data_IF_597216859897
#
_entry.id   IF_597216859897
#
_cell.length_a   1.000
_cell.length_b   1.000
_cell.length_c   1.000
_cell.angle_alpha   90.00
_cell.angle_beta   90.00
_cell.angle_gamma   90.00
#
_symmetry.space_group_name_H-M   'P 1'
#
loop_
_entity.id
_entity.type
_entity.pdbx_description
1 polymer ?
#
# COMPACT_ATOMS: atom_id res chain seq x y z
N UNK A 1 -64.85 -77.41 -30.25
CA UNK A 1 -65.23 -76.28 -30.23
C UNK A 1 -64.01 -75.53 -29.87
N UNK A 2 -63.64 -74.70 -30.05
CA UNK A 2 -62.46 -73.77 -30.25
C UNK A 2 -62.71 -72.46 -29.34
N UNK A 3 -62.33 -71.95 -28.37
CA UNK A 3 -62.49 -70.53 -27.94
C UNK A 3 -61.78 -69.36 -29.02
N UNK A 4 -62.68 -68.35 -29.31
CA UNK A 4 -62.10 -67.26 -29.78
C UNK A 4 -61.70 -66.45 -28.95
N UNK A 5 -60.73 -66.10 -28.73
CA UNK A 5 -59.55 -65.01 -28.31
C UNK A 5 -59.17 -63.89 -28.96
N UNK A 6 -59.56 -62.36 -28.68
CA UNK A 6 -59.89 -61.19 -29.26
C UNK A 6 -58.49 -60.58 -28.42
N UNK A 7 -57.46 -59.75 -29.55
CA UNK A 7 -56.49 -59.31 -29.69
C UNK A 7 -56.71 -58.10 -28.52
N UNK A 8 -56.18 -58.13 -27.77
CA UNK A 8 -55.86 -56.57 -27.02
C UNK A 8 -54.81 -55.33 -27.79
N UNK A 9 -55.61 -54.20 -27.57
CA UNK A 9 -54.95 -53.48 -28.47
C UNK A 9 -53.54 -52.73 -28.03
N UNK A 10 -52.80 -52.54 -29.10
CA UNK A 10 -51.68 -52.26 -28.75
C UNK A 10 -51.03 -50.81 -28.07
N UNK A 11 -49.72 -51.26 -27.57
CA UNK A 11 -48.78 -50.67 -26.36
C UNK A 11 -48.22 -49.27 -26.81
N UNK A 12 -48.88 -48.18 -27.24
CA UNK A 12 -48.32 -47.09 -27.68
C UNK A 12 -46.82 -46.54 -27.12
N UNK A 13 -45.49 -46.92 -27.67
CA UNK A 13 -43.99 -46.52 -27.24
C UNK A 13 -44.39 -44.75 -27.08
N UNK A 14 -44.24 -44.05 -25.57
CA UNK A 14 -43.91 -42.75 -25.68
C UNK A 14 -42.41 -42.69 -25.88
N UNK A 15 -41.66 -41.88 -26.60
CA UNK A 15 -40.37 -42.02 -26.74
C UNK A 15 -40.16 -41.11 -25.34
N UNK A 16 -39.15 -41.31 -24.27
CA UNK A 16 -38.59 -40.57 -23.19
C UNK A 16 -37.81 -39.82 -23.92
N UNK A 17 -37.99 -38.31 -24.32
CA UNK A 17 -36.57 -37.87 -24.21
C UNK A 17 -36.18 -37.22 -23.42
N UNK A 18 -35.01 -37.75 -23.15
CA UNK A 18 -33.59 -37.85 -22.68
C UNK A 18 -32.97 -36.38 -22.63
N UNK A 19 -33.43 -35.03 -22.22
CA UNK A 19 -33.16 -33.94 -21.65
C UNK A 19 -31.84 -33.99 -21.25
N UNK A 20 -30.92 -33.59 -21.53
CA UNK A 20 -29.36 -33.90 -21.73
C UNK A 20 -29.01 -32.76 -20.87
N UNK A 21 -28.98 -32.03 -19.60
CA UNK A 21 -28.52 -31.10 -19.47
C UNK A 21 -27.52 -30.73 -19.31
N UNK A 22 -26.87 -30.05 -20.45
CA UNK A 22 -25.43 -29.71 -20.75
C UNK A 22 -24.86 -29.02 -19.20
N UNK A 23 -24.51 -29.24 -18.24
CA UNK A 23 -23.35 -28.41 -17.08
C UNK A 23 -22.63 -27.68 -18.20
N UNK A 24 -22.45 -26.42 -18.46
CA UNK A 24 -22.07 -25.89 -19.29
C UNK A 24 -21.14 -25.70 -17.45
N UNK A 25 -19.67 -25.86 -17.63
CA UNK A 25 -18.82 -25.34 -17.12
C UNK A 25 -18.58 -23.81 -17.08
N UNK A 26 -19.24 -23.02 -16.20
CA UNK A 26 -18.85 -21.81 -15.13
C UNK A 26 -17.36 -21.59 -15.12
N UNK A 27 -16.45 -21.34 -16.32
CA UNK A 27 -15.44 -21.12 -15.81
C UNK A 27 -15.11 -19.87 -14.84
N UNK A 28 -14.91 -19.65 -13.59
CA UNK A 28 -15.30 -18.72 -12.74
C UNK A 28 -13.67 -17.98 -13.13
N UNK A 29 -13.84 -16.80 -13.71
CA UNK A 29 -13.02 -15.78 -14.18
C UNK A 29 -12.48 -15.30 -12.12
N UNK A 30 -11.78 -16.18 -12.24
CA UNK A 30 -10.94 -15.05 -10.74
C UNK A 30 -10.74 -13.74 -11.58
N UNK A 31 -11.77 -13.06 -10.85
CA UNK A 31 -11.16 -11.88 -10.84
C UNK A 31 -9.91 -11.07 -10.34
N UNK A 32 -8.93 -10.91 -11.25
CA UNK A 32 -7.67 -10.12 -11.36
C UNK A 32 -7.87 -9.65 -10.64
N UNK A 33 -7.85 -8.87 -9.13
CA UNK A 33 -7.98 -7.69 -8.26
C UNK A 33 -6.91 -6.47 -8.94
N UNK A 34 -7.49 -6.32 -9.68
CA UNK A 34 -6.57 -4.92 -10.05
C UNK A 34 -6.04 -4.54 -9.05
N UNK A 35 -4.69 -4.32 -8.70
CA UNK A 35 -3.87 -4.27 -7.77
C UNK A 35 -2.72 -2.65 -8.40
N UNK A 36 -2.73 -1.85 -7.49
CA UNK A 36 -2.18 -0.92 -8.00
C UNK A 36 -1.14 -0.13 -6.70
N UNK A 37 -0.49 0.48 -6.87
CA UNK A 37 0.88 0.96 -5.97
C UNK A 37 0.98 1.74 -6.25
N UNK A 38 1.61 2.38 -4.88
CA UNK A 38 1.81 3.77 -4.62
C UNK A 38 3.40 3.72 -3.82
N UNK A 39 4.54 4.93 -3.78
CA UNK A 39 5.70 5.15 -3.43
C UNK A 39 5.89 6.29 -2.41
N UNK A 40 6.32 5.59 -1.45
CA UNK A 40 6.39 6.84 -0.19
C UNK A 40 7.23 6.83 0.97
N UNK A 41 8.28 8.01 0.52
CA UNK A 41 9.25 8.12 1.97
C UNK A 41 9.08 9.02 3.18
N UNK A 42 9.04 8.16 4.35
CA UNK A 42 8.45 9.32 5.56
C UNK A 42 9.88 9.05 6.66
N UNK A 43 10.75 9.01 6.49
CA UNK A 43 11.95 8.72 7.39
C UNK A 43 13.17 7.19 7.57
N UNK A 44 12.73 6.85 8.50
CA UNK A 44 13.10 5.18 8.47
C UNK A 44 11.84 4.05 7.80
N UNK A 45 12.37 3.80 6.76
CA UNK A 45 10.95 2.71 6.52
C UNK A 45 10.24 1.45 7.23
N UNK A 46 11.23 1.47 8.09
CA UNK A 46 10.74 0.35 9.15
C UNK A 46 9.05 0.53 9.92
N UNK A 47 9.15 2.42 10.28
CA UNK A 47 8.19 2.87 10.47
C UNK A 47 7.28 3.35 9.63
N UNK A 48 7.42 3.39 8.01
CA UNK A 48 6.72 3.97 6.89
C UNK A 48 6.11 2.67 6.70
N UNK A 49 6.85 1.56 6.83
CA UNK A 49 6.07 -0.20 6.30
C UNK A 49 4.60 -0.40 7.65
N UNK A 50 5.45 -0.21 8.69
CA UNK A 50 4.33 -0.49 9.62
C UNK A 50 3.18 0.25 9.20
N UNK A 51 3.54 1.67 9.50
CA UNK A 51 2.34 2.65 8.68
C UNK A 51 1.11 2.06 8.21
N UNK A 52 1.49 1.62 6.79
CA UNK A 52 0.80 1.05 5.41
C UNK A 52 0.56 -0.24 5.82
N UNK A 53 1.39 -0.93 6.81
CA UNK A 53 0.64 -2.50 6.90
C UNK A 53 -0.75 -2.41 7.84
N UNK A 54 -1.14 -1.82 8.60
CA UNK A 54 -1.77 -1.73 9.19
C UNK A 54 -3.27 -0.91 8.54
N UNK A 55 -3.02 -1.05 7.58
CA UNK A 55 -4.44 -0.33 6.88
C UNK A 55 -4.93 -0.73 5.92
N UNK A 56 -6.47 -1.00 5.75
CA UNK A 56 -7.23 -2.42 5.50
C UNK A 56 -7.04 -1.65 3.70
N UNK A 57 -7.19 -2.89 3.02
CA UNK A 57 -6.74 -2.73 1.37
C UNK A 57 -5.64 -2.76 1.08
N UNK A 58 -4.10 -2.27 2.13
CA UNK A 58 -3.02 -2.65 1.85
C UNK A 58 -2.52 -4.20 1.58
N UNK A 59 -2.12 -4.77 0.42
CA UNK A 59 -2.02 -6.22 0.07
C UNK A 59 -0.30 -6.64 0.34
N UNK A 60 0.85 -5.68 0.11
CA UNK A 60 1.82 -5.60 0.40
C UNK A 60 2.32 -4.47 0.60
N UNK A 61 3.65 -4.46 1.43
CA UNK A 61 4.50 -3.48 1.78
C UNK A 61 5.94 -3.82 1.23
N UNK A 62 7.17 -2.83 0.59
CA UNK A 62 8.42 -3.47 0.41
C UNK A 62 9.03 -2.29 0.80
N UNK A 63 9.99 -2.33 2.04
CA UNK A 63 11.16 -1.13 1.82
C UNK A 63 12.39 -1.44 1.01
N UNK A 64 12.63 -0.11 0.91
CA UNK A 64 13.32 -0.10 -0.19
C UNK A 64 14.08 1.81 -0.61
N UNK A 65 14.13 1.96 -1.70
CA UNK A 65 14.93 3.16 -1.91
C UNK A 65 14.70 3.88 -3.38
N UNK A 66 14.33 5.33 -3.60
CA UNK A 66 13.93 5.75 -5.08
C UNK A 66 14.64 7.45 -4.95
N UNK A 67 14.39 8.07 -5.98
CA UNK A 67 14.82 8.86 -5.67
C UNK A 67 16.11 9.40 -6.49
N UNK A 68 16.99 7.97 -6.39
CA UNK A 68 18.16 8.60 -6.33
C UNK A 68 19.30 7.85 -7.33
N UNK A 69 20.38 8.37 -7.89
CA UNK A 69 20.60 8.27 -9.32
C UNK A 69 21.90 7.26 -9.48
N UNK A 70 22.05 6.05 -7.99
CA UNK A 70 22.70 4.77 -8.01
C UNK A 70 22.00 3.93 -8.55
N UNK A 71 22.44 2.57 -9.21
CA UNK A 71 21.45 1.28 -9.56
C UNK A 71 21.82 0.45 -8.87
N UNK A 72 20.64 -0.38 -7.77
CA UNK A 72 20.77 -1.00 -7.22
C UNK A 72 21.67 -0.46 -5.88
N UNK A 73 21.17 0.10 -5.37
CA UNK A 73 22.15 0.56 -4.07
C UNK A 73 22.01 -0.37 -3.11
N UNK A 74 22.77 -0.60 -2.24
CA UNK A 74 23.02 -1.24 -0.74
C UNK A 74 22.41 -0.48 0.02
N UNK A 75 22.10 -0.90 1.07
CA UNK A 75 21.87 0.01 2.57
C UNK A 75 22.88 1.02 2.91
N UNK A 76 23.69 0.43 2.75
CA UNK A 76 24.87 0.92 3.52
C UNK A 76 25.56 2.23 2.54
N UNK A 77 25.62 2.20 1.59
CA UNK A 77 25.72 3.17 0.40
C UNK A 77 25.00 4.17 0.76
N UNK A 78 23.54 3.85 0.44
CA UNK A 78 22.42 5.06 1.04
C UNK A 78 22.50 5.55 2.17
N UNK A 79 22.96 5.38 3.11
CA UNK A 79 23.20 5.90 4.54
C UNK A 79 24.37 6.55 4.45
N UNK A 80 25.83 6.17 4.02
CA UNK A 80 26.83 6.93 3.58
C UNK A 80 26.57 8.41 2.76
N UNK A 81 25.33 8.66 2.26
CA UNK A 81 24.99 9.62 1.57
C UNK A 81 25.43 9.10 0.23
N UNK A 82 25.23 10.79 -0.60
CA UNK A 82 25.48 10.75 -1.93
C UNK A 82 25.16 9.74 -3.12
N UNK A 83 24.00 9.23 -2.64
CA UNK A 83 23.16 8.57 -3.49
C UNK A 83 21.92 9.10 -4.09
N UNK A 84 21.01 9.95 -3.56
CA UNK A 84 20.34 10.89 -3.56
C UNK A 84 18.89 9.90 -3.58
N UNK A 85 19.55 8.78 -3.37
CA UNK A 85 18.22 8.15 -2.47
C UNK A 85 17.55 8.25 -1.41
N UNK A 86 15.80 8.13 -1.46
CA UNK A 86 15.47 8.18 -0.08
C UNK A 86 14.87 6.66 0.36
N UNK A 87 14.95 6.69 2.00
CA UNK A 87 14.54 5.24 2.48
C UNK A 87 12.80 5.83 1.72
N UNK A 88 12.59 4.49 1.34
CA UNK A 88 11.05 4.83 0.56
C UNK A 88 10.49 3.31 0.74
N UNK A 89 8.99 3.41 1.20
CA UNK A 89 7.97 2.11 0.86
C UNK A 89 7.18 1.82 -0.03
N UNK A 90 7.20 1.27 -1.24
CA UNK A 90 6.56 0.70 -2.22
C UNK A 90 5.47 0.31 -1.54
N UNK A 91 4.27 0.47 -1.60
CA UNK A 91 2.60 0.07 -0.72
C UNK A 91 2.07 -0.94 -2.24
N UNK A 92 1.46 -2.03 -2.03
CA UNK A 92 0.64 -2.47 -3.02
C UNK A 92 -0.52 -2.29 -2.54
N UNK A 93 -1.56 -2.14 -2.92
CA UNK A 93 -2.91 -1.78 -2.44
C UNK A 93 -4.06 -2.21 -3.37
N UNK A 94 -5.08 -2.95 -3.11
CA UNK A 94 -6.50 -2.98 -3.81
C UNK A 94 -7.15 -1.64 -4.01
N UNK A 95 -7.42 -1.37 -4.85
CA UNK A 95 -8.18 0.37 -5.40
C UNK A 95 -9.64 0.17 -4.96
N UNK A 96 -10.02 -1.06 -4.98
CA UNK A 96 -11.42 -1.10 -4.20
C UNK A 96 -11.82 -1.22 -2.88
N UNK A 97 -10.53 -1.32 -2.05
CA UNK A 97 -10.70 -1.14 -0.58
C UNK A 97 -10.02 0.35 -0.03
N UNK A 98 -9.16 0.56 -0.72
CA UNK A 98 -8.43 1.75 0.09
C UNK A 98 -8.21 2.70 -1.48
N UNK A 99 -8.36 4.20 -1.18
CA UNK A 99 -8.06 4.58 -2.66
C UNK A 99 -6.41 5.13 -1.77
N UNK A 100 -5.82 6.36 -3.23
CA UNK A 100 -4.88 6.41 -3.43
C UNK A 100 -4.77 7.70 -2.09
N UNK A 101 -5.93 8.19 -2.11
CA UNK A 101 -5.90 9.65 -1.30
C UNK A 101 -6.53 9.41 0.28
N UNK A 102 -7.01 8.28 0.38
CA UNK A 102 -6.36 7.35 1.66
C UNK A 102 -5.10 7.06 2.19
N UNK A 103 -4.40 6.53 1.59
CA UNK A 103 -3.23 6.41 1.53
C UNK A 103 -2.29 7.62 1.85
N UNK A 104 -2.63 8.60 1.20
CA UNK A 104 -1.75 10.18 1.18
C UNK A 104 -2.68 10.53 2.77
N UNK A 105 -3.87 10.42 3.24
CA UNK A 105 -4.46 10.76 4.09
C UNK A 105 -3.26 10.23 5.65
N UNK A 106 -2.95 8.81 5.52
CA UNK A 106 -2.31 7.93 6.25
C UNK A 106 -0.62 8.23 6.11
N UNK A 107 -0.46 8.31 5.04
CA UNK A 107 1.14 8.70 5.03
C UNK A 107 0.83 10.37 5.53
N UNK A 108 0.58 11.47 5.54
CA UNK A 108 0.31 12.84 6.02
C UNK A 108 0.43 12.58 7.54
N UNK A 109 -0.45 11.85 8.02
CA UNK A 109 -0.50 11.50 9.11
C UNK A 109 0.89 10.81 10.25
N UNK A 110 1.61 10.13 9.79
CA UNK A 110 2.72 9.41 9.94
C UNK A 110 4.22 10.22 9.91
N UNK A 111 3.96 11.53 9.50
CA UNK A 111 5.51 12.23 9.01
C UNK A 111 5.13 13.63 9.61
N UNK A 112 6.64 14.31 10.28
CA UNK A 112 6.12 15.55 10.90
C UNK A 112 6.08 16.48 9.17
N UNK A 113 5.48 16.74 8.54
CA UNK A 113 5.53 17.55 6.79
C UNK A 113 6.78 18.73 6.90
N UNK A 114 6.87 19.27 8.19
CA UNK A 114 7.68 20.32 8.42
C UNK A 114 9.07 20.61 8.06
N UNK A 115 9.50 19.08 8.67
CA UNK A 115 11.28 18.46 8.61
C UNK A 115 11.67 18.47 7.04
N UNK A 116 12.47 18.89 6.81
CA UNK A 116 12.99 19.11 5.39
C UNK A 116 14.75 18.97 5.43
N UNK A 117 15.40 17.86 6.90
CA UNK A 117 16.40 17.49 7.24
C UNK A 117 16.19 16.34 7.40
N UNK A 118 15.20 15.49 7.57
CA UNK A 118 15.20 14.25 7.97
C UNK A 118 13.85 14.12 8.63
N UNK A 119 13.53 12.85 9.11
CA UNK A 119 12.24 12.73 10.27
C UNK A 119 12.74 12.35 11.64
N UNK A 120 12.26 13.11 12.32
CA UNK A 120 12.12 12.38 13.92
C UNK A 120 13.72 12.72 14.39
N UNK A 121 14.81 11.71 15.08
CA UNK A 121 15.80 11.59 15.23
C UNK A 121 16.57 10.90 14.17
N UNK A 122 15.80 10.70 12.56
CA UNK A 122 16.50 10.44 11.55
C UNK A 122 17.09 11.36 11.11
N UNK A 123 18.48 11.64 10.59
CA UNK A 123 18.94 13.02 10.05
C UNK A 123 19.85 12.76 8.51
N UNK A 124 19.58 13.36 7.57
CA UNK A 124 20.49 12.80 6.69
C UNK A 124 19.14 13.20 5.32
N UNK A 125 19.70 13.38 3.81
CA UNK A 125 18.52 13.56 3.12
C UNK A 125 17.69 12.00 2.33
N UNK A 126 18.18 10.99 3.12
CA UNK A 126 17.70 9.90 2.53
C UNK A 126 16.76 9.71 3.72
N UNK A 127 16.54 10.57 4.74
CA UNK A 127 15.39 10.36 5.40
C UNK A 127 14.53 11.47 5.52
N UNK A 128 14.64 12.20 4.38
CA UNK A 128 13.64 13.14 3.95
C UNK A 128 12.38 12.77 3.96
N UNK A 129 10.83 13.32 3.90
CA UNK A 129 9.62 12.95 3.08
C UNK A 129 9.61 13.45 1.77
N UNK A 130 8.88 12.41 1.51
CA UNK A 130 8.23 12.50 -0.32
C UNK A 130 7.76 11.89 -0.55
N UNK A 131 6.45 12.21 -1.33
CA UNK A 131 5.83 11.73 -2.34
C UNK A 131 6.12 11.27 -3.68
N UNK A 132 6.21 10.03 -4.38
CA UNK A 132 6.59 10.26 -5.49
C UNK A 132 5.42 9.25 -6.09
N UNK A 133 4.98 10.05 -7.21
CA UNK A 133 3.86 10.25 -8.45
C UNK A 133 4.22 9.45 -9.45
N UNK A 134 3.32 8.62 -9.75
CA UNK A 134 3.89 7.33 -10.66
C UNK A 134 2.64 7.73 -12.08
N UNK A 135 1.59 8.87 -11.92
CA UNK A 135 0.82 9.12 -13.01
C UNK A 135 0.76 10.64 -12.53
N UNK A 136 0.05 11.16 -13.53
CA UNK A 136 -0.28 12.86 -13.51
C UNK A 136 -1.74 13.13 -12.29
N UNK A 137 -2.46 11.77 -12.41
CA UNK A 137 -3.83 11.63 -11.02
C UNK A 137 -3.07 11.78 -9.80
N UNK A 138 -2.01 10.67 -9.46
CA UNK A 138 -1.27 10.67 -8.14
C UNK A 138 -0.73 12.03 -7.87
N UNK A 139 -0.12 12.68 -8.88
CA UNK A 139 0.47 13.96 -8.96
C UNK A 139 -0.14 15.28 -8.06
N UNK A 140 -1.32 15.24 -9.06
CA UNK A 140 -2.71 16.03 -8.64
C UNK A 140 -3.20 15.97 -7.50
N UNK A 141 -3.50 14.54 -6.94
CA UNK A 141 -3.92 14.55 -5.99
C UNK A 141 -3.14 14.53 -4.60
N UNK A 142 -1.92 14.15 -4.65
CA UNK A 142 -1.05 14.58 -3.51
C UNK A 142 -0.63 16.06 -3.67
N UNK A 143 -0.64 17.09 -4.81
CA UNK A 143 -0.52 18.37 -4.66
C UNK A 143 -1.63 18.97 -3.77
N UNK A 144 -2.95 18.35 -4.27
CA UNK A 144 -4.31 18.76 -3.61
C UNK A 144 -4.13 18.68 -2.32
N UNK A 145 -3.95 17.08 -2.02
CA UNK A 145 -3.37 16.70 -0.08
C UNK A 145 -2.50 17.92 0.62
N UNK A 146 -1.27 18.49 -0.02
CA UNK A 146 -0.60 18.89 0.51
C UNK A 146 -1.18 20.81 0.45
N UNK A 147 -1.80 20.80 -0.47
CA UNK A 147 -2.38 22.80 -0.66
C UNK A 147 -3.67 22.58 0.08
N UNK A 148 -4.37 21.44 0.26
CA UNK A 148 -5.29 21.45 1.72
C UNK A 148 -4.78 21.69 2.96
N UNK A 149 -3.81 20.56 3.22
CA UNK A 149 -2.77 21.46 4.50
C UNK A 149 -2.30 22.62 4.47
N UNK A 150 -2.07 23.36 3.92
CA UNK A 150 -1.32 24.28 3.82
C UNK A 150 -2.55 25.66 4.46
N UNK A 151 -3.32 25.17 3.57
CA UNK A 151 -4.95 25.84 3.66
C UNK A 151 -5.49 25.73 5.07
N UNK A 152 -5.24 24.73 5.55
CA UNK A 152 -6.00 24.41 7.08
C UNK A 152 -5.91 25.01 7.99
N UNK A 153 -4.93 25.88 7.96
CA UNK A 153 -4.22 26.86 8.92
C UNK A 153 -3.75 25.99 10.16
N UNK A 154 -3.22 24.45 9.82
CA UNK A 154 -2.58 23.77 10.98
C UNK A 154 -1.31 24.47 11.57
N UNK A 155 -0.21 24.77 10.04
CA UNK A 155 1.45 25.02 9.97
C UNK A 155 1.23 26.63 9.78
N UNK A 156 2.11 26.92 10.54
CA UNK A 156 2.61 28.71 10.69
C UNK A 156 3.64 28.59 9.30
N UNK A 157 4.24 27.56 9.14
CA UNK A 157 5.76 27.10 8.04
C UNK A 157 4.96 26.60 6.79
N UNK A 158 6.19 26.90 5.92
CA UNK A 158 5.71 25.95 4.64
C UNK A 158 5.77 24.51 4.94
N UNK A 159 4.92 23.62 4.33
CA UNK A 159 5.20 22.04 4.22
C UNK A 159 6.57 21.63 3.19
N UNK A 160 8.02 21.25 3.56
CA UNK A 160 8.73 20.65 3.26
C UNK A 160 8.74 19.21 2.38
N UNK A 161 7.78 18.43 2.74
CA UNK A 161 7.94 17.19 2.20
C UNK A 161 7.46 17.47 0.62
N UNK A 162 8.75 16.87 -0.32
CA UNK A 162 8.67 17.24 -1.34
C UNK A 162 7.15 15.94 -2.20
N UNK A 163 7.00 16.64 -3.38
CA UNK A 163 6.08 15.55 -4.40
C UNK A 163 7.00 15.96 -5.69
N UNK A 164 7.62 14.68 -5.91
CA UNK A 164 8.15 14.02 -6.79
C UNK A 164 7.91 13.10 -8.15
N UNK A 165 8.34 13.56 -8.97
CA UNK A 165 7.99 12.18 -10.08
C UNK A 165 8.54 11.08 -9.54
N UNK A 166 8.07 9.50 -9.58
CA UNK A 166 8.20 8.34 -9.66
C UNK A 166 9.61 7.77 -10.37
N UNK A 167 10.21 7.51 -9.84
CA UNK A 167 11.76 6.97 -10.30
C UNK A 167 11.73 5.07 -10.30
N UNK A 168 12.95 4.95 -10.73
CA UNK A 168 13.12 3.34 -9.94
C UNK A 168 13.02 3.08 -8.40
N UNK A 169 12.53 2.29 -8.38
CA UNK A 169 12.46 1.66 -6.59
C UNK A 169 13.53 0.45 -6.93
N UNK A 170 14.05 0.22 -5.91
CA UNK A 170 14.92 -0.70 -5.50
C UNK A 170 14.76 -1.21 -4.54
N UNK A 171 14.25 -2.58 -4.16
CA UNK A 171 14.08 -3.18 -2.50
C UNK A 171 15.38 -3.00 -1.93
N UNK A 172 14.96 -3.10 -0.84
CA UNK A 172 15.97 -2.87 0.68
C UNK A 172 16.23 -4.58 0.56
N UNK A 173 17.51 -4.43 1.38
CA UNK A 173 18.01 -6.20 1.79
C UNK A 173 16.73 -6.60 2.78
N UNK A 174 16.82 -8.05 2.31
CA UNK A 174 15.37 -8.93 2.89
C UNK A 174 15.80 -8.61 4.85
N UNK A 175 16.63 -8.75 5.47
CA UNK A 175 16.74 -8.28 6.67
C UNK A 175 16.19 -6.84 7.19
N UNK A 176 15.68 -6.03 6.21
CA UNK A 176 14.61 -4.59 6.87
C UNK A 176 13.44 -4.86 6.11
N UNK A 177 13.03 -6.23 5.21
CA UNK A 177 11.72 -6.06 5.12
C UNK A 177 10.62 -6.72 6.98
N UNK A 178 9.46 -6.07 6.94
CA UNK A 178 8.63 -6.97 8.06
C UNK A 178 9.85 -6.05 9.13
N UNK A 179 10.90 -5.87 9.58
CA UNK A 179 11.62 -5.42 10.45
C UNK A 179 11.02 -5.22 11.60
N UNK A 180 9.56 -4.51 11.67
CA UNK A 180 8.85 -4.06 13.31
C UNK A 180 8.68 -5.52 13.21
N UNK A 181 8.00 -6.46 12.98
CA UNK A 181 7.34 -8.02 12.79
C UNK A 181 8.54 -8.85 13.32
N UNK A 182 9.71 -8.92 13.07
CA UNK A 182 10.81 -10.05 12.91
C UNK A 182 12.00 -9.13 14.11
N UNK A 183 12.00 -8.23 14.48
CA UNK A 183 12.81 -7.76 15.79
C UNK A 183 11.62 -6.70 16.37
N UNK A 184 11.00 -6.77 16.93
CA UNK A 184 9.70 -6.09 17.87
C UNK A 184 10.26 -5.00 19.03
N UNK A 185 11.09 -6.08 19.95
CA UNK A 185 11.59 -5.25 20.87
C UNK A 185 12.95 -4.21 20.23
N UNK A 186 13.63 -4.75 19.24
CA UNK A 186 14.53 -3.86 18.69
C UNK A 186 14.04 -2.66 18.33
N UNK A 187 12.74 -2.49 17.90
CA UNK A 187 12.27 -1.51 16.87
C UNK A 187 11.46 -0.65 17.94
N UNK A 188 10.83 -1.32 18.73
CA UNK A 188 10.10 -0.17 20.14
C UNK A 188 11.07 0.35 20.47
N UNK A 189 12.18 -0.24 21.04
CA UNK A 189 13.05 0.96 21.62
C UNK A 189 13.66 1.89 20.61
N UNK A 190 13.85 1.59 19.07
CA UNK A 190 14.41 2.90 18.59
C UNK A 190 13.37 3.76 18.10
N UNK A 191 11.26 3.43 17.82
CA UNK A 191 10.94 4.31 17.98
C UNK A 191 10.74 4.99 19.13
N UNK A 192 10.73 4.51 20.44
CA UNK A 192 10.31 5.37 21.81
C UNK A 192 11.71 6.17 21.67
N UNK A 193 13.02 5.98 21.81
CA UNK A 193 14.63 6.43 21.97
C UNK A 193 14.28 7.64 21.22
N UNK A 194 13.85 7.01 19.60
CA UNK A 194 13.43 8.48 18.56
C UNK A 194 12.15 9.78 18.99
N UNK A 195 11.46 9.40 19.50
CA UNK A 195 10.07 10.08 20.21
C UNK A 195 9.28 10.13 19.02
N UNK A 196 9.42 9.49 17.54
CA UNK A 196 8.85 10.10 16.86
C UNK A 196 7.06 9.77 16.89
N UNK A 197 6.40 9.27 17.88
CA UNK A 197 4.74 8.93 18.30
C UNK A 197 4.60 10.51 18.97
N UNK A 198 5.81 10.42 19.97
CA UNK A 198 5.44 11.99 20.63
C UNK A 198 5.41 12.85 19.87
N UNK A 199 6.20 13.28 18.74
CA UNK A 199 6.38 14.28 17.49
C UNK A 199 4.87 14.11 16.74
N UNK A 200 4.55 12.84 16.35
CA UNK A 200 3.26 12.62 15.88
C UNK A 200 2.18 13.19 16.23
N UNK A 201 1.87 12.53 17.90
CA UNK A 201 0.93 13.39 18.76
C UNK A 201 1.11 14.67 18.52
N UNK A 202 2.38 15.53 18.64
CA UNK A 202 2.50 17.17 18.49
C UNK A 202 1.89 17.58 17.19
N UNK A 203 2.12 16.95 16.60
CA UNK A 203 1.65 17.40 15.18
C UNK A 203 0.50 17.18 14.43
N UNK A 204 -0.33 16.02 14.53
CA UNK A 204 -1.57 15.38 14.28
C UNK A 204 -2.34 15.54 15.06
N UNK A 205 -2.21 15.48 16.59
CA UNK A 205 -2.87 15.47 17.80
C UNK A 205 -3.82 14.10 17.38
N UNK A 206 -5.15 13.94 17.84
CA UNK A 206 -5.85 12.70 17.73
C UNK A 206 -5.98 11.92 15.96
N UNK A 207 -5.61 12.94 15.49
CA UNK A 207 -5.08 12.43 14.28
C UNK A 207 -4.06 11.43 13.67
N UNK A 208 -2.99 11.88 14.78
CA UNK A 208 -1.51 10.76 14.37
C UNK A 208 -2.03 9.35 14.57
N UNK A 209 -1.08 8.87 13.20
CA UNK A 209 -1.46 7.69 12.92
C UNK A 209 -2.81 6.84 12.94
N UNK A 210 -3.13 6.76 11.91
CA UNK A 210 -4.43 6.60 11.77
C UNK A 210 -4.46 4.60 11.60
N UNK A 211 -5.24 4.14 11.89
CA UNK A 211 -5.27 2.26 12.22
C UNK A 211 -4.92 2.09 13.08
N UNK A 212 -3.87 2.43 13.88
CA UNK A 212 -3.54 2.25 15.27
C UNK A 212 -4.36 2.50 16.25
N UNK A 213 -5.31 1.46 16.80
CA UNK A 213 -5.79 1.99 17.66
C UNK A 213 -5.36 0.87 19.01
#
# INVERSE_FOLDING_TARGET
>A
MKPNLKPFPGLQWIPVLLLACMLVPTNGFADDEERATALFAGGCFWCVEEAFDAVDGVVATTSGFAGGHVENPSYEQVVAGGTGHYESVLVEYDPSQVSYEELLYVFWRNVDPLDGSGQFCDRGDHYRAAIFAGSEDEYRAARESKEELEQSGRFDDPIATEILERTTFYAAEEYHQNYYQKNPLRYRFYVTSCRRYARLDQVWGDEARPGKN
#
